data_IF_217625261002
#
_entry.id   IF_217625261002
#
_cell.length_a   1.000
_cell.length_b   1.000
_cell.length_c   1.000
_cell.angle_alpha   90.00
_cell.angle_beta   90.00
_cell.angle_gamma   90.00
#
_symmetry.space_group_name_H-M   'P 1'
#
loop_
_entity.id
_entity.type
_entity.pdbx_description
1 polymer ?
#
# COMPACT_ATOMS: atom_id res chain seq x y z
N UNK A 1 -18.72 20.64 7.12
CA UNK A 1 -18.85 22.01 6.27
C UNK A 1 -19.03 23.25 7.31
N UNK A 2 -20.20 23.10 7.76
CA UNK A 2 -20.32 24.45 8.65
C UNK A 2 -19.84 24.71 9.82
N UNK A 3 -18.86 22.91 10.55
CA UNK A 3 -18.01 23.73 11.39
C UNK A 3 -17.28 24.27 11.09
N UNK A 4 -16.23 24.18 9.66
CA UNK A 4 -15.18 24.54 9.30
C UNK A 4 -15.67 26.06 8.48
N UNK A 5 -17.10 26.29 8.31
CA UNK A 5 -16.97 27.90 7.56
C UNK A 5 -17.29 28.60 8.82
N UNK A 6 -17.81 28.28 10.32
CA UNK A 6 -17.72 29.56 11.61
C UNK A 6 -16.92 29.60 11.84
N UNK A 7 -15.56 28.21 12.12
CA UNK A 7 -14.15 28.21 12.21
C UNK A 7 -13.65 29.29 12.16
N UNK A 8 -13.04 30.62 11.76
CA UNK A 8 -12.08 31.90 11.40
C UNK A 8 -10.39 31.53 11.90
N UNK A 9 -10.10 30.39 12.51
CA UNK A 9 -9.24 29.33 12.17
C UNK A 9 -8.80 29.04 11.07
N UNK A 10 -10.00 28.03 10.80
CA UNK A 10 -9.85 27.15 9.45
C UNK A 10 -9.72 28.16 8.35
N UNK A 11 -9.23 28.33 7.35
CA UNK A 11 -8.68 28.49 6.27
C UNK A 11 -8.90 28.43 4.72
N UNK A 12 -8.92 27.08 4.85
CA UNK A 12 -9.20 26.16 3.62
C UNK A 12 -9.41 24.71 3.88
N UNK A 13 -10.50 23.76 3.51
CA UNK A 13 -10.63 22.67 3.22
C UNK A 13 -10.94 21.93 2.33
N UNK A 14 -9.93 20.68 2.07
CA UNK A 14 -9.97 19.80 1.09
C UNK A 14 -10.46 18.29 1.36
N UNK A 15 -10.74 17.92 0.31
CA UNK A 15 -11.24 16.42 0.34
C UNK A 15 -10.23 15.60 -0.27
N UNK A 16 -9.69 14.23 0.10
CA UNK A 16 -8.11 13.74 -0.71
C UNK A 16 -8.89 12.31 -0.81
N UNK A 17 -8.26 11.56 -1.14
CA UNK A 17 -8.14 9.85 -1.22
C UNK A 17 -9.23 9.11 -2.74
N UNK A 18 -10.26 8.55 -1.92
CA UNK A 18 -11.05 7.83 -2.60
C UNK A 18 -12.45 8.24 -3.33
N UNK A 19 -12.88 9.40 -2.48
CA UNK A 19 -13.77 10.02 -2.76
C UNK A 19 -13.60 10.93 -3.36
N UNK A 20 -12.35 11.49 -3.92
CA UNK A 20 -11.82 13.15 -4.99
C UNK A 20 -11.56 11.92 -6.31
N UNK A 21 -11.60 10.65 -6.14
CA UNK A 21 -10.87 9.96 -7.22
C UNK A 21 -12.30 9.47 -8.41
N UNK A 22 -12.32 10.44 -9.03
CA UNK A 22 -13.59 9.98 -10.27
C UNK A 22 -13.54 8.15 -11.09
N UNK A 23 -12.67 7.84 -11.17
CA UNK A 23 -12.41 6.23 -11.35
C UNK A 23 -12.58 5.20 -10.55
N UNK A 24 -12.55 5.57 -9.20
CA UNK A 24 -12.83 4.93 -8.13
C UNK A 24 -14.10 4.07 -7.71
N UNK A 25 -14.11 2.99 -8.01
CA UNK A 25 -15.43 2.28 -7.59
C UNK A 25 -16.17 2.92 -6.09
N UNK A 26 -17.00 3.59 -6.72
CA UNK A 26 -18.00 4.09 -5.73
C UNK A 26 -19.02 2.66 -4.70
N UNK A 27 -18.47 2.42 -3.45
CA UNK A 27 -19.22 1.65 -2.24
C UNK A 27 -19.59 2.58 -0.88
N UNK A 28 -20.31 1.50 0.01
CA UNK A 28 -20.97 1.88 1.54
C UNK A 28 -19.77 2.16 2.18
N UNK A 29 -18.82 1.77 1.87
CA UNK A 29 -17.32 2.01 2.73
C UNK A 29 -16.35 2.91 3.06
N UNK A 30 -16.43 3.63 1.78
CA UNK A 30 -15.60 4.91 1.22
C UNK A 30 -15.39 5.92 2.02
N UNK A 31 -13.98 6.24 2.93
CA UNK A 31 -14.14 6.91 3.62
C UNK A 31 -13.84 8.46 3.19
N UNK A 32 -14.10 9.10 4.57
CA UNK A 32 -13.93 11.12 3.98
C UNK A 32 -12.68 11.42 4.67
N UNK A 33 -11.21 11.38 3.69
CA UNK A 33 -10.16 11.98 3.81
C UNK A 33 -10.18 14.15 3.96
N UNK A 34 -10.45 14.33 4.74
CA UNK A 34 -10.82 15.61 5.08
C UNK A 34 -9.50 16.03 5.54
N UNK A 35 -9.09 17.09 4.99
CA UNK A 35 -7.85 17.89 5.54
C UNK A 35 -8.18 19.54 5.52
N UNK A 36 -7.53 20.29 6.88
CA UNK A 36 -8.09 21.78 7.19
C UNK A 36 -6.79 22.90 7.35
N UNK A 37 -6.74 23.46 6.26
CA UNK A 37 -5.59 24.27 6.57
C UNK A 37 -5.56 24.99 7.66
N UNK A 38 -4.72 25.11 8.95
CA UNK A 38 -4.98 26.16 10.03
C UNK A 38 -4.42 27.48 10.21
N UNK A 39 -5.06 28.48 10.98
CA UNK A 39 -3.39 29.12 11.08
C UNK A 39 -2.94 29.00 12.85
N UNK A 40 -3.91 28.29 13.83
CA UNK A 40 -3.30 27.93 14.71
C UNK A 40 -3.98 26.52 15.71
N UNK A 41 -2.76 25.72 15.63
CA UNK A 41 -3.24 24.26 16.07
C UNK A 41 -3.81 23.90 17.27
N UNK A 42 -3.76 25.13 17.93
CA UNK A 42 -3.71 24.60 19.79
C UNK A 42 -5.48 24.36 20.05
N UNK A 43 -6.69 24.93 19.46
CA UNK A 43 -7.79 24.74 19.18
C UNK A 43 -8.19 23.04 19.09
N UNK A 44 -6.71 22.63 18.14
CA UNK A 44 -7.20 20.94 17.44
C UNK A 44 -6.56 19.94 17.97
N UNK A 45 -5.48 20.12 18.69
CA UNK A 45 -4.80 19.32 19.29
C UNK A 45 -5.40 18.90 20.62
N UNK A 46 -5.79 17.44 20.67
CA UNK A 46 -6.01 16.92 21.61
C UNK A 46 -7.14 16.73 22.09
N UNK A 47 -8.03 17.94 21.29
CA UNK A 47 -9.64 18.65 22.12
C UNK A 47 -11.05 17.44 21.35
N UNK A 48 -11.40 16.87 22.87
CA UNK A 48 -12.14 15.96 22.69
C UNK A 48 -14.00 16.45 22.90
N UNK A 49 -13.83 17.65 22.18
CA UNK A 49 -15.04 18.22 21.96
C UNK A 49 -15.53 17.84 20.24
N UNK A 50 -14.31 17.88 19.62
CA UNK A 50 -14.46 17.66 17.82
C UNK A 50 -15.20 16.49 17.04
N UNK A 51 -14.15 14.83 17.73
CA UNK A 51 -15.14 14.22 17.37
C UNK A 51 -16.73 14.08 17.29
N UNK A 52 -16.94 14.26 18.48
CA UNK A 52 -18.78 13.94 18.80
C UNK A 52 -19.43 14.73 17.99
N UNK A 53 -18.84 16.02 17.14
CA UNK A 53 -19.53 16.94 16.51
C UNK A 53 -20.02 16.05 14.85
N UNK A 54 -19.53 14.86 14.54
CA UNK A 54 -19.95 14.46 13.25
C UNK A 54 -20.28 13.55 13.44
N UNK A 55 -20.83 12.98 14.51
CA UNK A 55 -21.60 11.56 14.85
C UNK A 55 -20.98 10.90 16.13
N UNK A 56 -22.12 9.51 16.15
CA UNK A 56 -21.60 8.94 17.49
C UNK A 56 -20.49 8.02 17.20
N UNK A 57 -19.58 8.22 17.82
CA UNK A 57 -18.19 7.39 17.55
C UNK A 57 -18.68 5.98 17.92
N UNK A 58 -17.95 5.08 17.56
CA UNK A 58 -17.53 3.66 18.00
C UNK A 58 -16.27 3.25 17.89
N UNK A 59 -15.52 3.79 16.93
CA UNK A 59 -13.71 4.22 17.85
C UNK A 59 -12.90 5.22 17.23
N UNK A 60 -12.50 5.69 17.90
CA UNK A 60 -11.48 7.39 17.78
C UNK A 60 -10.04 6.38 17.75
N UNK A 61 -9.14 7.08 16.73
CA UNK A 61 -8.05 7.19 16.98
C UNK A 61 -7.22 8.24 16.45
N UNK A 62 -6.45 8.49 17.48
CA UNK A 62 -5.77 9.58 17.50
C UNK A 62 -3.69 9.68 16.99
N UNK A 63 -3.37 9.52 16.03
CA UNK A 63 -2.19 8.69 15.16
C UNK A 63 -0.80 9.66 16.36
N UNK A 64 -0.50 10.83 16.09
CA UNK A 64 -0.17 11.84 17.17
C UNK A 64 -0.15 11.49 18.16
N UNK A 65 -1.03 11.03 18.90
CA UNK A 65 -1.43 10.80 20.46
C UNK A 65 -0.25 9.10 21.25
N UNK A 66 -0.44 8.60 19.80
CA UNK A 66 0.10 7.22 20.21
C UNK A 66 1.35 7.02 20.73
N UNK A 67 2.34 6.14 21.29
CA UNK A 67 3.25 6.17 21.60
C UNK A 67 4.09 5.33 20.89
N UNK A 68 3.81 4.40 19.81
CA UNK A 68 3.87 3.33 19.03
C UNK A 68 3.25 3.36 17.76
N UNK A 69 3.88 3.74 16.62
CA UNK A 69 4.84 4.60 16.54
C UNK A 69 5.09 5.94 17.03
N UNK A 70 6.51 6.62 17.65
CA UNK A 70 6.12 7.84 18.01
C UNK A 70 5.69 8.71 17.37
N UNK A 71 4.82 9.66 17.90
CA UNK A 71 4.48 10.64 16.98
C UNK A 71 5.41 12.06 16.57
N UNK A 72 5.59 12.49 15.43
CA UNK A 72 6.16 13.90 15.22
C UNK A 72 5.06 14.90 15.55
N UNK A 73 5.97 15.46 16.40
CA UNK A 73 4.85 16.98 16.54
C UNK A 73 5.09 18.18 15.89
N UNK A 74 5.04 17.70 14.87
CA UNK A 74 5.32 19.05 13.57
C UNK A 74 4.23 19.92 13.10
N UNK A 75 2.93 19.70 13.95
CA UNK A 75 1.96 20.97 12.97
C UNK A 75 0.87 20.23 12.38
N UNK A 76 0.94 18.67 12.67
CA UNK A 76 -0.41 18.26 12.26
C UNK A 76 -0.98 17.16 13.14
N UNK A 77 -1.82 16.99 13.15
CA UNK A 77 -3.14 15.87 13.85
C UNK A 77 -3.93 16.04 12.89
N UNK A 78 -4.44 14.81 13.59
CA UNK A 78 -5.63 13.45 12.87
C UNK A 78 -6.16 12.98 13.97
N UNK A 79 -8.03 12.66 13.80
CA UNK A 79 -8.77 12.29 14.38
C UNK A 79 -9.27 11.18 13.75
N UNK A 80 -9.15 9.56 13.48
CA UNK A 80 -9.58 8.62 12.52
C UNK A 80 -10.83 8.74 13.28
N UNK A 81 -11.73 8.68 12.56
CA UNK A 81 -13.26 8.12 13.38
C UNK A 81 -14.30 7.61 13.05
N UNK A 82 -14.30 6.36 13.19
CA UNK A 82 -15.54 5.49 12.79
C UNK A 82 -16.60 5.70 13.63
N UNK A 83 -17.72 5.61 12.90
CA UNK A 83 -19.10 5.99 13.71
C UNK A 83 -19.99 5.09 13.46
N UNK A 84 -20.35 4.62 14.33
CA UNK A 84 -21.87 3.55 14.78
C UNK A 84 -23.02 3.56 13.44
N UNK A 85 -23.01 4.63 12.71
CA UNK A 85 -23.81 4.63 11.42
C UNK A 85 -22.89 3.78 10.49
N UNK A 86 -22.17 3.56 10.28
CA UNK A 86 -21.22 2.87 9.66
C UNK A 86 -19.93 3.89 8.66
N UNK A 87 -20.29 5.42 8.99
CA UNK A 87 -19.23 6.23 7.83
C UNK A 87 -18.01 6.06 8.66
N UNK A 88 -17.13 6.84 7.80
CA UNK A 88 -15.78 7.08 8.57
C UNK A 88 -15.00 8.72 8.07
N UNK A 89 -14.35 9.06 8.85
CA UNK A 89 -14.01 10.26 8.34
C UNK A 89 -12.44 10.61 9.44
N UNK A 90 -11.48 10.43 7.95
CA UNK A 90 -10.16 10.66 8.79
C UNK A 90 -10.00 12.50 8.39
N UNK A 91 -9.94 12.67 9.77
CA UNK A 91 -9.93 14.80 9.71
C UNK A 91 -8.39 15.26 10.17
N UNK A 92 -7.67 15.90 9.56
CA UNK A 92 -6.77 16.04 9.50
C UNK A 92 -6.75 17.58 9.72
N UNK A 93 -5.95 18.36 10.77
CA UNK A 93 -5.60 19.69 10.81
C UNK A 93 -4.38 20.22 10.84
N UNK A 94 -3.85 20.86 9.70
CA UNK A 94 -3.08 21.10 9.16
C UNK A 94 -1.84 22.64 8.90
N UNK A 95 -0.47 22.66 9.83
CA UNK A 95 -0.12 24.23 9.55
C UNK A 95 0.08 24.23 8.30
N UNK A 96 0.04 25.52 7.61
CA UNK A 96 0.90 25.96 6.08
C UNK A 96 1.80 25.23 5.52
N UNK A 97 2.63 24.82 6.33
CA UNK A 97 3.76 24.19 5.81
C UNK A 97 3.71 22.80 5.52
N UNK A 98 2.59 21.82 6.06
CA UNK A 98 2.48 20.66 5.67
C UNK A 98 1.17 20.36 4.92
N UNK A 99 0.12 21.51 4.98
CA UNK A 99 -0.74 21.33 4.02
C UNK A 99 -0.54 21.54 2.62
N UNK A 100 0.32 22.31 2.30
CA UNK A 100 1.22 22.21 1.26
C UNK A 100 1.45 20.68 0.50
N UNK A 101 1.68 20.05 1.16
CA UNK A 101 2.05 18.42 0.97
C UNK A 101 0.67 17.62 0.58
N UNK A 102 -0.52 18.21 1.87
CA UNK A 102 -1.56 17.61 1.22
C UNK A 102 -2.30 17.68 0.06
N UNK A 103 -2.11 19.37 -0.53
CA UNK A 103 -2.85 19.50 -2.00
C UNK A 103 -1.79 19.53 -3.13
N UNK A 104 -0.38 19.08 -3.08
CA UNK A 104 0.49 18.49 -3.94
C UNK A 104 -0.63 16.92 -4.71
N UNK A 105 -0.95 16.15 -3.52
CA UNK A 105 -1.63 15.00 -3.88
C UNK A 105 -2.33 15.59 -4.95
N UNK A 106 -2.43 14.92 -6.32
CA UNK A 106 -3.68 14.75 -7.17
C UNK A 106 -4.98 14.58 -6.94
N UNK A 107 -5.31 13.75 -6.10
CA UNK A 107 -6.40 13.25 -5.78
C UNK A 107 -6.78 13.99 -4.33
N UNK A 108 -7.04 15.74 -5.16
CA UNK A 108 -7.90 16.83 -3.78
C UNK A 108 -8.85 17.70 -4.93
N UNK A 109 -9.78 17.51 -3.86
CA UNK A 109 -10.71 18.05 -4.32
C UNK A 109 -11.10 19.34 -2.92
N UNK A 110 -11.20 20.63 -3.78
CA UNK A 110 -11.33 21.79 -2.79
C UNK A 110 -12.98 21.75 -2.00
N UNK A 111 -13.15 22.37 -0.86
CA UNK A 111 -14.39 21.86 -0.15
C UNK A 111 -14.77 23.15 0.43
N UNK A 112 -13.66 23.82 0.60
CA UNK A 112 -13.37 25.33 1.16
C UNK A 112 -12.00 26.41 0.66
N UNK A 113 -12.45 27.59 0.37
CA UNK A 113 -11.18 28.40 0.78
C UNK A 113 -11.75 29.82 0.94
N UNK A 114 -11.47 30.42 1.77
CA UNK A 114 -11.62 31.43 2.38
C UNK A 114 -10.67 32.42 2.24
N UNK A 115 -9.94 32.03 1.63
CA UNK A 115 -8.44 33.11 1.39
C UNK A 115 -7.99 33.34 -0.32
N UNK A 116 -8.73 32.27 -1.06
CA UNK A 116 -8.45 32.24 -2.57
C UNK A 116 -7.10 31.60 -2.87
N UNK A 117 -6.50 31.15 -1.63
CA UNK A 117 -5.05 30.57 -2.07
C UNK A 117 -5.30 29.41 -2.63
N UNK A 118 -5.93 28.55 -3.23
CA UNK A 118 -6.44 27.22 -3.71
C UNK A 118 -6.22 26.98 -5.14
N UNK A 119 -6.39 28.52 -5.75
CA UNK A 119 -7.11 28.74 -7.20
C UNK A 119 -6.72 27.66 -8.23
N UNK A 120 -5.18 27.82 -7.94
CA UNK A 120 -4.37 27.21 -9.26
C UNK A 120 -4.07 25.52 -8.75
N UNK A 121 -5.04 24.77 -7.97
CA UNK A 121 -5.29 23.28 -7.98
C UNK A 121 -5.85 22.44 -8.89
N UNK A 122 -4.88 21.66 -10.04
CA UNK A 122 -5.40 20.98 -11.20
C UNK A 122 -7.14 20.47 -10.46
N UNK A 123 -7.79 20.18 -11.27
CA UNK A 123 -9.02 19.07 -11.20
C UNK A 123 -8.59 17.70 -10.50
N UNK A 124 -8.84 17.18 -9.99
CA UNK A 124 -8.74 15.77 -9.08
C UNK A 124 -8.26 14.82 -10.35
N UNK A 125 -7.34 14.11 -10.33
CA UNK A 125 -6.90 12.94 -11.16
C UNK A 125 -6.12 12.08 -10.52
N UNK A 126 -6.01 10.51 -10.65
CA UNK A 126 -5.06 9.64 -9.99
C UNK A 126 -3.86 9.78 -10.61
N UNK A 127 -3.21 10.79 -11.20
CA UNK A 127 -2.33 10.58 -12.27
C UNK A 127 -0.77 9.90 -11.15
N UNK A 128 -0.95 10.33 -9.84
CA UNK A 128 0.39 9.95 -8.96
C UNK A 128 0.38 8.25 -8.58
N UNK A 129 -1.26 7.90 -8.53
CA UNK A 129 -1.12 6.70 -8.20
C UNK A 129 -1.38 5.51 -9.39
N UNK A 130 -0.89 5.99 -10.45
CA UNK A 130 -0.35 4.93 -11.81
C UNK A 130 0.85 4.64 -11.14
N UNK A 131 1.22 3.29 -11.55
CA UNK A 131 2.24 2.88 -11.80
C UNK A 131 3.73 3.09 -12.26
N UNK A 132 5.00 3.13 -12.30
CA UNK A 132 5.98 4.29 -12.98
C UNK A 132 6.56 2.47 -13.80
N UNK A 133 7.35 3.03 -14.68
CA UNK A 133 8.35 2.10 -15.14
C UNK A 133 9.39 1.34 -14.40
N UNK A 134 10.21 0.56 -14.45
CA UNK A 134 11.03 0.18 -13.31
C UNK A 134 12.11 0.79 -14.00
N UNK A 135 13.36 0.86 -13.13
CA UNK A 135 14.92 1.34 -13.78
C UNK A 135 15.32 -0.23 -13.61
N UNK A 136 16.68 -0.54 -14.64
CA UNK A 136 17.21 -1.80 -14.47
C UNK A 136 17.62 -2.13 -13.15
N UNK A 137 17.81 -1.04 -12.58
CA UNK A 137 18.50 -1.31 -11.08
C UNK A 137 17.58 -1.94 -10.17
N UNK A 138 16.02 -1.09 -10.47
CA UNK A 138 15.28 -1.42 -9.64
C UNK A 138 15.02 -3.09 -9.55
N UNK A 139 14.75 -2.81 -11.09
CA UNK A 139 14.16 -4.43 -11.00
C UNK A 139 15.08 -5.83 -11.20
N UNK A 140 16.36 -5.14 -10.89
CA UNK A 140 17.58 -6.45 -10.25
C UNK A 140 17.37 -6.57 -9.20
N UNK A 141 17.14 -5.01 -8.23
CA UNK A 141 17.18 -5.44 -6.67
C UNK A 141 15.64 -6.60 -6.38
N UNK A 142 14.50 -5.83 -7.31
CA UNK A 142 13.28 -6.62 -6.75
C UNK A 142 13.73 -8.06 -7.01
N UNK A 143 14.05 -8.58 -8.18
CA UNK A 143 14.75 -9.91 -8.74
C UNK A 143 15.38 -10.77 -7.55
N UNK A 144 16.49 -10.33 -7.21
CA UNK A 144 17.99 -10.48 -5.87
C UNK A 144 16.94 -10.57 -4.79
N UNK A 145 16.09 -9.67 -4.10
CA UNK A 145 15.29 -9.57 -2.68
C UNK A 145 14.62 -10.69 -2.97
N UNK A 146 13.74 -10.95 -4.45
CA UNK A 146 12.49 -12.01 -4.27
C UNK A 146 13.29 -13.46 -3.84
N UNK A 147 14.70 -13.51 -4.52
CA UNK A 147 15.41 -15.21 -4.80
C UNK A 147 15.52 -14.89 -2.85
N UNK A 148 16.77 -14.08 -2.49
CA UNK A 148 17.51 -13.95 -1.31
C UNK A 148 16.43 -14.43 -0.08
N UNK A 149 15.19 -13.82 0.10
CA UNK A 149 14.10 -13.83 0.88
C UNK A 149 13.26 -15.80 0.52
N UNK A 150 12.95 -16.06 -0.65
CA UNK A 150 12.78 -17.14 -0.66
C UNK A 150 13.42 -18.73 0.10
N UNK A 151 15.01 -18.61 -0.21
CA UNK A 151 15.91 -19.34 0.66
C UNK A 151 15.66 -19.09 2.10
N UNK A 152 14.82 -18.15 2.72
CA UNK A 152 14.31 -18.04 4.28
C UNK A 152 13.65 -18.51 4.45
N UNK A 153 12.47 -18.52 3.27
CA UNK A 153 10.96 -19.24 3.77
C UNK A 153 11.22 -20.75 3.21
N UNK A 154 12.14 -21.26 2.81
CA UNK A 154 12.51 -22.50 2.58
C UNK A 154 13.24 -23.26 3.94
N UNK A 155 14.73 -22.51 4.66
CA UNK A 155 15.50 -23.30 5.62
C UNK A 155 14.32 -22.78 7.31
N UNK A 156 13.11 -21.70 7.08
CA UNK A 156 12.39 -21.58 7.65
C UNK A 156 11.43 -22.53 8.24
N UNK A 157 10.88 -23.08 7.17
CA UNK A 157 10.04 -24.50 6.82
C UNK A 157 10.66 -25.66 7.58
N UNK A 158 11.74 -26.05 6.99
CA UNK A 158 12.89 -26.86 7.44
C UNK A 158 13.33 -26.82 9.20
N UNK A 159 13.02 -25.70 9.54
CA UNK A 159 13.57 -25.49 10.95
C UNK A 159 12.11 -25.65 11.78
N UNK A 160 10.69 -25.67 10.73
CA UNK A 160 9.54 -25.56 12.05
C UNK A 160 9.68 -24.36 12.28
N UNK A 161 9.78 -23.35 12.04
CA UNK A 161 9.44 -21.44 12.32
C UNK A 161 8.61 -21.21 11.80
N UNK A 162 7.32 -21.31 12.03
CA UNK A 162 5.96 -20.73 11.41
C UNK A 162 5.80 -19.31 11.30
N UNK A 163 5.92 -18.71 12.27
CA UNK A 163 5.76 -17.48 12.37
C UNK A 163 7.00 -16.30 11.64
N UNK A 164 8.19 -17.18 11.93
CA UNK A 164 9.19 -16.65 10.82
C UNK A 164 9.26 -16.57 9.20
N UNK A 165 8.48 -17.90 8.74
CA UNK A 165 8.04 -18.54 7.65
C UNK A 165 7.29 -17.40 7.00
N UNK A 166 6.09 -17.48 7.51
CA UNK A 166 4.81 -16.61 7.06
C UNK A 166 5.28 -15.14 6.85
N UNK A 167 6.11 -14.68 8.03
CA UNK A 167 6.15 -12.89 8.34
C UNK A 167 7.76 -13.56 6.60
N UNK A 168 8.16 -13.66 6.62
CA UNK A 168 9.38 -13.58 5.59
C UNK A 168 8.13 -13.78 4.06
N UNK A 169 7.63 -15.15 3.84
CA UNK A 169 6.65 -15.13 2.63
C UNK A 169 5.93 -14.39 2.65
N UNK A 170 4.78 -14.13 3.27
CA UNK A 170 3.70 -12.99 3.30
C UNK A 170 4.13 -11.66 3.31
N UNK A 171 5.08 -11.39 3.72
CA UNK A 171 5.80 -9.76 3.87
C UNK A 171 6.70 -9.56 3.09
N UNK A 172 7.61 -9.98 2.84
CA UNK A 172 9.16 -9.39 2.05
C UNK A 172 8.93 -10.23 0.87
N UNK A 173 8.89 -11.43 0.50
CA UNK A 173 9.08 -12.02 -0.88
C UNK A 173 7.70 -11.63 -0.90
N UNK A 174 6.35 -11.48 -1.00
CA UNK A 174 5.44 -10.59 -1.52
C UNK A 174 5.46 -9.34 -1.86
N UNK A 175 5.95 -8.69 -1.14
CA UNK A 175 6.00 -7.12 -1.22
C UNK A 175 6.50 -7.24 -2.89
N UNK A 176 8.15 -7.94 -3.49
CA UNK A 176 8.72 -8.12 -4.31
C UNK A 176 7.80 -8.64 -5.28
N UNK A 177 7.08 -10.29 -5.06
CA UNK A 177 6.02 -10.02 -6.14
C UNK A 177 5.28 -9.17 -6.61
N UNK A 178 4.20 -8.36 -5.74
CA UNK A 178 3.63 -7.57 -5.68
C UNK A 178 4.38 -6.30 -7.05
N UNK A 179 5.70 -6.10 -6.56
CA UNK A 179 6.21 -4.78 -7.39
C UNK A 179 6.18 -5.53 -8.83
N UNK A 180 6.77 -6.92 -8.89
CA UNK A 180 6.60 -7.47 -10.39
C UNK A 180 5.04 -7.38 -11.23
N UNK A 181 4.54 -7.85 -10.26
CA UNK A 181 2.85 -7.74 -10.90
C UNK A 181 2.70 -6.51 -11.32
N UNK A 182 2.87 -5.38 -10.45
CA UNK A 182 2.70 -3.99 -10.89
C UNK A 182 2.90 -3.23 -12.19
N UNK A 183 4.42 -3.69 -12.24
CA UNK A 183 5.17 -3.77 -13.68
C UNK A 183 4.80 -4.12 -14.75
N UNK A 184 4.17 -5.44 -14.50
CA UNK A 184 3.60 -6.18 -15.91
C UNK A 184 2.27 -6.03 -16.18
N UNK A 185 1.19 -5.55 -14.65
CA UNK A 185 0.11 -4.78 -14.99
C UNK A 185 0.24 -3.20 -15.97
N UNK A 186 1.08 -2.29 -15.59
CA UNK A 186 1.34 -1.11 -16.04
C UNK A 186 1.94 -1.42 -17.57
N UNK A 187 3.00 -2.43 -17.84
CA UNK A 187 3.10 -2.85 -19.63
C UNK A 187 1.73 -2.69 -19.99
N UNK A 188 0.80 -3.23 -19.41
CA UNK A 188 -0.45 -3.92 -20.23
C UNK A 188 -1.21 -3.28 -20.34
N UNK A 189 -1.07 -1.94 -19.62
CA UNK A 189 -2.07 -0.90 -19.20
C UNK A 189 -1.20 0.42 -20.01
N UNK A 190 0.06 0.55 -20.50
CA UNK A 190 0.40 1.29 -21.09
C UNK A 190 1.32 2.34 -19.98
N UNK A 191 0.80 1.85 -18.83
CA UNK A 191 1.18 2.79 -17.34
C UNK A 191 -0.09 3.56 -16.96
N UNK A 192 -1.10 3.11 -17.69
CA UNK A 192 -2.34 4.64 -17.59
C UNK A 192 -3.63 4.35 -16.82
N UNK A 193 -3.21 2.88 -15.98
CA UNK A 193 -4.11 2.87 -15.22
C UNK A 193 -3.79 2.50 -13.87
N UNK A 194 -4.41 2.76 -12.73
CA UNK A 194 -4.03 2.61 -11.67
C UNK A 194 -4.26 1.26 -10.66
N UNK A 195 -3.50 0.52 -10.37
CA UNK A 195 -4.08 -1.17 -9.62
C UNK A 195 -4.55 -0.83 -8.31
N UNK A 196 -4.71 0.51 -7.81
CA UNK A 196 -5.35 0.71 -6.48
C UNK A 196 -4.52 0.22 -5.31
N UNK A 197 -4.53 1.12 -4.42
CA UNK A 197 -3.96 0.88 -3.18
C UNK A 197 -3.35 -0.51 -2.38
N UNK A 198 -2.22 -1.56 -2.77
CA UNK A 198 -2.08 -2.54 -2.34
C UNK A 198 -2.53 -3.10 -3.39
N UNK A 199 -2.74 -3.02 -4.65
CA UNK A 199 -3.48 -3.97 -6.14
C UNK A 199 -4.70 -4.69 -5.54
N UNK A 200 -5.35 -3.19 -4.81
CA UNK A 200 -6.55 -3.74 -4.34
C UNK A 200 -7.63 -3.83 -5.72
N UNK A 201 -7.46 -3.24 -6.70
CA UNK A 201 -8.55 -3.75 -8.07
C UNK A 201 -7.74 -4.58 -9.30
N UNK A 202 -6.60 -5.25 -8.34
CA UNK A 202 -6.14 -6.21 -10.10
C UNK A 202 -6.60 -7.61 -9.78
N UNK A 203 -7.53 -7.86 -9.36
CA UNK A 203 -8.45 -8.98 -9.32
C UNK A 203 -9.47 -8.67 -10.86
N UNK A 204 -9.68 -7.65 -11.13
CA UNK A 204 -10.15 -7.14 -11.84
C UNK A 204 -9.72 -6.44 -13.34
N UNK A 205 -8.67 -6.07 -13.40
CA UNK A 205 -7.60 -5.65 -14.07
C UNK A 205 -6.84 -6.11 -15.03
N UNK A 206 -6.45 -7.83 -13.84
CA UNK A 206 -5.75 -8.88 -14.45
C UNK A 206 -6.15 -9.78 -15.58
N UNK A 207 -5.11 -10.63 -16.03
CA UNK A 207 -5.67 -11.76 -16.47
C UNK A 207 -5.76 -12.56 -16.00
N UNK A 208 -7.45 -13.46 -16.02
CA UNK A 208 -7.72 -14.47 -14.87
C UNK A 208 -6.83 -15.50 -14.95
N UNK A 209 -5.90 -15.75 -15.67
CA UNK A 209 -5.15 -17.17 -15.47
C UNK A 209 -3.79 -16.44 -14.17
N UNK A 210 -3.58 -15.27 -14.55
CA UNK A 210 -2.18 -14.24 -13.55
C UNK A 210 -2.50 -14.45 -12.08
N UNK A 211 -4.51 -13.86 -12.37
CA UNK A 211 -4.65 -13.51 -11.06
C UNK A 211 -4.94 -15.05 -10.15
N UNK A 212 -5.48 -16.11 -11.07
CA UNK A 212 -5.62 -17.50 -10.31
C UNK A 212 -4.59 -18.05 -9.83
N UNK A 213 -3.23 -17.43 -10.42
CA UNK A 213 -2.04 -17.80 -9.90
C UNK A 213 -1.33 -17.32 -9.23
N UNK A 214 -2.21 -15.94 -9.10
CA UNK A 214 -1.43 -15.30 -7.78
C UNK A 214 -2.26 -15.72 -6.36
N UNK A 215 -3.33 -15.86 -6.54
CA UNK A 215 -4.67 -16.58 -5.26
C UNK A 215 -3.86 -17.43 -4.59
N UNK A 216 -3.61 -18.79 -5.86
CA UNK A 216 -2.08 -19.75 -5.16
C UNK A 216 -0.82 -19.54 -4.37
N UNK A 217 -0.59 -18.38 -4.47
CA UNK A 217 0.35 -17.92 -3.75
C UNK A 217 0.35 -17.39 -2.49
N UNK A 218 -1.12 -17.26 -1.65
CA UNK A 218 -1.44 -17.03 -0.68
C UNK A 218 -1.92 -18.94 -0.09
N UNK A 219 -0.81 -19.20 1.07
CA UNK A 219 -1.22 -20.67 1.98
C UNK A 219 -1.79 -19.73 3.04
N UNK A 220 -2.14 -21.18 3.62
CA UNK A 220 -2.74 -21.32 5.20
C UNK A 220 -1.45 -21.48 5.89
N UNK A 221 -1.39 -22.27 7.20
CA UNK A 221 -0.23 -22.54 8.31
C UNK A 221 0.18 -23.91 7.70
N UNK A 222 -0.22 -25.13 7.32
CA UNK A 222 -0.03 -26.05 7.12
C UNK A 222 1.61 -26.26 6.16
N UNK A 223 3.01 -26.28 6.69
CA UNK A 223 3.79 -26.19 5.66
C UNK A 223 4.11 -26.96 4.31
N UNK A 224 3.15 -27.79 4.15
CA UNK A 224 3.16 -28.39 3.08
C UNK A 224 2.35 -27.43 2.05
N UNK A 225 1.12 -26.58 2.35
CA UNK A 225 0.66 -25.53 1.70
C UNK A 225 1.33 -24.26 1.11
N UNK A 226 2.38 -24.33 2.26
CA UNK A 226 3.37 -23.21 2.53
C UNK A 226 4.62 -23.65 1.67
N UNK A 227 5.12 -24.61 1.12
CA UNK A 227 6.04 -25.69 0.35
C UNK A 227 5.19 -25.02 -1.38
N UNK A 228 4.14 -25.39 -1.52
CA UNK A 228 3.07 -25.31 -2.70
C UNK A 228 3.50 -23.54 -2.76
N UNK A 229 2.96 -22.76 -2.25
CA UNK A 229 2.62 -21.25 -2.40
C UNK A 229 3.97 -20.86 -2.59
N UNK A 230 4.73 -21.33 -1.98
CA UNK A 230 6.49 -20.79 -2.70
C UNK A 230 6.85 -21.25 -4.05
N UNK A 231 6.73 -22.62 -4.06
CA UNK A 231 6.92 -22.98 -5.42
C UNK A 231 5.80 -21.99 -7.03
N UNK A 232 4.79 -22.11 -6.51
CA UNK A 232 3.80 -20.96 -7.38
C UNK A 232 4.20 -19.99 -7.69
N UNK A 233 4.41 -19.14 -6.09
CA UNK A 233 5.41 -17.69 -6.27
C UNK A 233 6.18 -17.79 -7.22
N UNK A 234 7.45 -18.55 -6.97
CA UNK A 234 8.38 -18.34 -7.87
C UNK A 234 8.21 -18.91 -9.15
N UNK A 235 7.32 -19.71 -9.44
CA UNK A 235 6.83 -19.57 -10.83
C UNK A 235 6.19 -18.23 -11.47
N UNK A 236 5.75 -17.69 -10.85
CA UNK A 236 4.77 -16.51 -11.03
C UNK A 236 5.61 -15.49 -11.14
N UNK A 237 6.35 -15.37 -10.50
CA UNK A 237 7.68 -14.01 -10.14
C UNK A 237 8.24 -14.38 -11.60
N UNK A 238 8.77 -15.44 -12.10
CA UNK A 238 9.84 -15.68 -12.78
C UNK A 238 9.45 -15.47 -14.51
N UNK A 239 8.01 -15.72 -14.45
CA UNK A 239 7.15 -15.67 -15.90
C UNK A 239 7.00 -14.16 -15.80
N UNK A 240 6.53 -13.73 -15.14
CA UNK A 240 6.43 -11.67 -15.23
C UNK A 240 7.83 -11.33 -15.28
N UNK A 241 8.65 -11.58 -14.02
CA UNK A 241 9.94 -10.72 -14.39
C UNK A 241 10.48 -10.92 -16.19
N UNK A 242 10.51 -12.31 -16.69
CA UNK A 242 11.00 -12.19 -17.81
C UNK A 242 9.77 -11.44 -18.75
N UNK A 243 8.93 -11.80 -18.36
CA UNK A 243 8.17 -10.24 -19.43
C UNK A 243 8.51 -8.86 -19.23
N UNK A 244 8.74 -8.71 -18.07
CA UNK A 244 8.94 -7.05 -17.88
C UNK A 244 10.33 -6.61 -18.32
N UNK A 245 11.36 -7.88 -17.84
CA UNK A 245 12.43 -7.57 -18.59
C UNK A 245 12.64 -7.77 -19.84
N UNK A 246 11.66 -8.59 -20.77
CA UNK A 246 11.65 -8.69 -22.45
C UNK A 246 10.97 -7.23 -22.58
N UNK A 247 10.54 -6.66 -21.51
CA UNK A 247 10.12 -5.35 -22.65
C UNK A 247 10.48 -4.01 -22.62
N UNK A 248 11.62 -4.04 -21.58
CA UNK A 248 12.64 -2.93 -21.07
C UNK A 248 13.84 -2.90 -21.77
N UNK A 249 14.34 -4.47 -22.32
CA UNK A 249 15.47 -4.79 -22.38
C UNK A 249 16.50 -4.90 -21.67
N UNK A 250 16.00 -5.40 -20.59
CA UNK A 250 16.51 -5.85 -19.16
C UNK A 250 17.10 -7.09 -19.23
N UNK A 251 18.08 -7.80 -18.72
CA UNK A 251 18.09 -9.08 -18.21
C UNK A 251 17.92 -9.47 -17.25
N UNK A 252 17.57 -10.62 -17.29
CA UNK A 252 16.59 -11.72 -15.96
C UNK A 252 17.52 -12.43 -15.29
N UNK A 253 17.81 -12.08 -14.27
CA UNK A 253 19.53 -13.25 -13.46
C UNK A 253 18.65 -14.25 -13.83
N UNK A 254 18.86 -15.04 -14.68
CA UNK A 254 18.96 -16.62 -14.83
C UNK A 254 19.53 -17.52 -14.00
N UNK A 255 20.71 -16.86 -13.43
CA UNK A 255 21.69 -18.04 -12.33
C UNK A 255 21.13 -17.78 -11.63
N UNK A 256 20.88 -16.57 -10.62
CA UNK A 256 20.41 -16.68 -9.60
C UNK A 256 19.30 -18.06 -9.09
N UNK A 257 18.03 -17.51 -9.87
CA UNK A 257 16.99 -18.33 -9.93
C UNK A 257 17.43 -19.57 -10.13
N UNK A 258 18.23 -20.03 -11.12
CA UNK A 258 18.69 -21.43 -10.82
C UNK A 258 19.22 -22.48 -9.30
N UNK A 259 19.80 -21.36 -9.18
CA UNK A 259 20.64 -22.07 -8.37
C UNK A 259 20.35 -21.29 -6.53
N UNK A 260 18.97 -20.67 -6.70
CA UNK A 260 18.48 -20.51 -5.43
C UNK A 260 16.93 -21.30 -5.79
N UNK A 261 16.53 -22.04 -6.65
CA UNK A 261 15.15 -22.62 -7.20
C UNK A 261 16.05 -24.54 -6.61
N UNK A 262 16.98 -24.75 -6.72
CA UNK A 262 17.80 -25.80 -6.67
C UNK A 262 18.00 -25.94 -5.08
N UNK A 263 18.65 -25.09 -4.69
CA UNK A 263 18.88 -24.84 -3.02
C UNK A 263 17.50 -24.56 -2.21
N UNK A 264 16.13 -24.28 -2.70
CA UNK A 264 15.15 -24.48 -2.24
C UNK A 264 14.28 -25.84 -2.22
N UNK A 265 14.46 -26.60 -3.64
CA UNK A 265 14.14 -27.87 -3.70
C UNK A 265 15.01 -28.93 -2.98
N UNK A 266 16.55 -28.94 -2.59
CA UNK A 266 17.47 -29.70 -1.55
C UNK A 266 16.80 -29.52 -0.33
N UNK A 267 16.65 -28.28 0.61
CA UNK A 267 16.13 -28.14 1.34
C UNK A 267 14.85 -28.90 1.61
N UNK A 268 13.96 -29.12 0.57
CA UNK A 268 12.83 -29.56 0.89
C UNK A 268 12.57 -31.01 1.23
N UNK A 269 13.75 -32.05 0.30
CA UNK A 269 14.43 -33.05 0.34
C UNK A 269 14.84 -33.61 1.52
N UNK A 270 15.73 -32.77 2.56
CA UNK A 270 16.19 -33.12 3.43
C UNK A 270 15.63 -33.57 4.76
N UNK A 271 16.09 -34.89 5.23
CA UNK A 271 15.88 -35.06 6.14
C UNK A 271 15.76 -34.02 7.68
N UNK A 272 14.80 -34.47 8.48
CA UNK A 272 15.12 -33.40 9.68
C UNK A 272 15.87 -33.15 10.65
N UNK A 273 17.03 -34.45 10.29
CA UNK A 273 18.44 -34.83 11.03
C UNK A 273 19.19 -34.03 10.37
N UNK A 274 19.67 -33.78 9.29
CA UNK A 274 20.58 -33.36 8.30
C UNK A 274 21.43 -32.68 8.69
N UNK A 275 22.51 -33.11 8.71
CA UNK A 275 24.03 -32.41 9.18
C UNK A 275 24.47 -31.61 7.91
N UNK A 276 24.66 -32.07 6.95
CA UNK A 276 24.89 -31.35 5.56
C UNK A 276 23.60 -30.70 4.82
N UNK A 277 23.92 -30.09 3.48
CA UNK A 277 22.96 -29.82 2.33
C UNK A 277 23.89 -30.24 1.08
#
# INVERSE_FOLDING_TARGET
>A
MNYARNDDNIRAVVLNGSRANLNAPKDIFQDYDIACLVNDMSPYFKNPNIPPLFGEIMILQEPEDMQEPPAENDGHYTYLMQFKDGNRIDLSFDLPELFKAVIEDSLTVILLDKDGILKDIPPSSDKDYMPKPPTEKLFQDCCNEFWWVSAYVAKGIWRNELTFVKHMQDVYAREQLMKMVVWYFGIKTDFKEAPGKMGKYLKKQLDPEIWTELEKTYSDAKFENVWESLFVMGDIFRRLAKDVASNFGFQYPQQEDDNVSNFIYKIKNLPADAKEI
#
